data_IF_769376805367
#
_entry.id   IF_769376805367
#
_cell.length_a   1.000
_cell.length_b   1.000
_cell.length_c   1.000
_cell.angle_alpha   90.00
_cell.angle_beta   90.00
_cell.angle_gamma   90.00
#
_symmetry.space_group_name_H-M   'P 1'
#
loop_
_entity.id
_entity.type
_entity.pdbx_description
1 polymer ?
#
# COMPACT_ATOMS: atom_id res chain seq x y z
N UNK A 1 -2.25 0.52 -5.34
CA UNK A 1 -1.69 0.06 -4.34
C UNK A 1 -1.83 -1.04 -3.58
N UNK A 2 -3.00 -1.32 -2.87
CA UNK A 2 -3.06 -2.89 -2.24
C UNK A 2 -3.73 -3.40 -3.35
N UNK A 3 -3.89 -3.39 -4.57
CA UNK A 3 -5.04 -4.54 -5.56
C UNK A 3 -3.46 -5.08 -6.08
N UNK A 4 -2.53 -3.82 -6.49
CA UNK A 4 -0.90 -4.01 -7.01
C UNK A 4 -0.37 -4.73 -6.22
N UNK A 5 0.19 -5.07 -4.84
CA UNK A 5 0.04 -5.37 -4.33
C UNK A 5 -0.43 -7.07 -4.13
N UNK A 6 -1.41 -6.78 -4.44
CA UNK A 6 -1.91 -8.59 -4.24
C UNK A 6 -1.88 -9.18 -5.59
N UNK A 7 -1.64 -8.31 -6.86
CA UNK A 7 -1.46 -9.04 -8.20
C UNK A 7 0.18 -9.10 -8.20
N UNK A 8 0.57 -8.56 -7.65
CA UNK A 8 2.05 -9.08 -8.22
C UNK A 8 2.51 -10.51 -6.80
N UNK A 9 2.23 -10.34 -5.75
CA UNK A 9 2.12 -11.45 -4.77
C UNK A 9 1.59 -13.11 -5.14
N UNK A 10 0.12 -12.35 -5.70
CA UNK A 10 -0.39 -13.78 -6.19
C UNK A 10 0.65 -14.38 -7.78
N UNK A 11 1.23 -13.12 -8.03
CA UNK A 11 2.04 -13.91 -9.58
C UNK A 11 3.58 -14.19 -9.36
N UNK A 12 3.94 -14.06 -7.96
CA UNK A 12 5.05 -14.24 -7.43
C UNK A 12 4.80 -15.87 -6.86
N UNK A 13 3.49 -16.23 -6.79
CA UNK A 13 2.93 -17.63 -6.37
C UNK A 13 2.56 -17.77 -4.62
N UNK A 14 2.36 -16.41 -4.52
CA UNK A 14 1.78 -16.88 -3.06
C UNK A 14 0.00 -16.66 -2.97
N UNK A 15 -0.24 -17.54 -2.07
CA UNK A 15 -1.76 -17.24 -1.49
C UNK A 15 -2.00 -16.09 -1.14
N UNK A 16 -2.57 -15.05 -1.26
CA UNK A 16 -2.96 -13.72 -1.18
C UNK A 16 -4.28 -13.25 -0.28
N UNK A 17 -4.15 -12.48 0.13
CA UNK A 17 -5.63 -11.61 0.41
C UNK A 17 -5.58 -10.51 0.01
N UNK A 18 -6.96 -9.93 -0.25
CA UNK A 18 -7.16 -8.53 -0.03
C UNK A 18 -8.04 -7.87 0.25
N UNK A 19 -8.12 -7.04 1.06
CA UNK A 19 -9.79 -5.90 1.55
C UNK A 19 -9.01 -4.47 0.54
N UNK A 20 -9.99 -4.21 0.12
CA UNK A 20 -10.21 -3.20 -0.94
C UNK A 20 -11.45 -2.68 -1.01
N UNK A 21 -11.92 -1.43 -1.79
CA UNK A 21 -13.02 -0.35 -2.18
C UNK A 21 -13.50 -1.22 -3.04
N UNK A 22 -12.88 -2.21 -3.96
CA UNK A 22 -13.74 -2.34 -5.21
C UNK A 22 -14.20 -3.53 -4.85
N UNK A 23 -13.21 -4.88 -4.08
CA UNK A 23 -13.84 -6.04 -3.87
C UNK A 23 -13.07 -6.73 -2.63
N UNK A 24 -13.17 -7.34 -1.99
CA UNK A 24 -12.46 -8.57 -1.49
C UNK A 24 -12.03 -9.77 -2.36
N UNK A 25 -10.94 -10.07 -1.67
CA UNK A 25 -10.19 -11.44 -2.39
C UNK A 25 -9.81 -12.45 -1.34
N UNK A 26 -10.03 -13.61 -1.10
CA UNK A 26 -9.58 -14.67 -0.20
C UNK A 26 -8.96 -15.86 -1.16
N UNK A 27 -7.98 -15.65 -1.69
CA UNK A 27 -6.92 -16.34 -2.75
C UNK A 27 -7.35 -15.61 -4.30
N UNK A 28 -7.82 -16.70 -5.05
CA UNK A 28 -8.67 -16.21 -6.30
C UNK A 28 -9.98 -15.65 -6.08
N UNK A 29 -10.93 -16.51 -5.23
CA UNK A 29 -12.46 -15.58 -4.82
C UNK A 29 -12.49 -14.39 -4.85
N UNK A 30 -13.27 -14.14 -5.40
CA UNK A 30 -13.98 -12.45 -5.63
C UNK A 30 -15.11 -12.47 -4.43
N UNK A 31 -15.19 -11.82 -3.80
CA UNK A 31 -16.24 -10.83 -2.76
C UNK A 31 -16.87 -9.66 -2.82
N UNK A 32 -17.83 -9.45 -3.09
CA UNK A 32 -18.46 -8.28 -2.81
C UNK A 32 -18.11 -7.26 -1.39
N UNK A 33 -17.84 -6.00 -1.66
CA UNK A 33 -17.56 -5.10 -0.65
C UNK A 33 -18.48 -4.06 -0.43
N UNK A 34 -19.22 -3.58 0.61
CA UNK A 34 -19.81 -2.46 0.48
C UNK A 34 -19.03 -1.73 1.03
N UNK A 35 -17.76 -1.12 1.74
CA UNK A 35 -16.66 -0.57 2.73
C UNK A 35 -15.52 -1.06 1.95
N UNK A 36 -15.07 -0.09 1.89
CA UNK A 36 -13.04 -0.03 1.79
C UNK A 36 -12.76 -0.81 2.54
N UNK A 37 -12.86 -0.59 4.26
CA UNK A 37 -12.25 -1.65 5.32
C UNK A 37 -13.50 -2.00 5.78
N UNK A 38 -13.55 -2.88 5.92
CA UNK A 38 -14.90 -3.43 7.08
C UNK A 38 -15.40 -3.13 8.14
N UNK A 39 -16.11 -3.53 8.88
CA UNK A 39 -16.47 -3.89 10.25
C UNK A 39 -16.05 -4.14 10.86
N UNK A 40 -15.56 -4.68 12.31
CA UNK A 40 -14.31 -5.20 12.94
C UNK A 40 -14.69 -6.67 13.11
N UNK A 41 -15.93 -6.83 12.83
CA UNK A 41 -16.32 -8.58 12.75
C UNK A 41 -16.19 -8.75 11.23
N UNK A 42 -16.65 -8.34 10.48
CA UNK A 42 -16.38 -8.68 9.21
C UNK A 42 -15.30 -9.01 8.90
N UNK A 43 -14.18 -8.09 9.29
CA UNK A 43 -12.48 -8.04 9.20
C UNK A 43 -12.16 -8.80 9.55
N UNK A 44 -12.49 -9.37 10.62
CA UNK A 44 -11.60 -10.56 11.25
C UNK A 44 -12.63 -12.35 10.84
N UNK A 45 -13.51 -12.01 10.25
CA UNK A 45 -14.45 -12.93 9.78
C UNK A 45 -13.28 -13.67 8.28
N UNK A 46 -13.13 -12.58 7.84
CA UNK A 46 -12.58 -12.03 6.30
C UNK A 46 -11.33 -13.17 6.57
N UNK A 47 -10.43 -12.46 7.57
CA UNK A 47 -8.79 -12.61 7.63
C UNK A 47 -8.86 -13.99 8.09
N UNK A 48 -9.62 -14.52 9.15
CA UNK A 48 -9.58 -16.50 9.25
C UNK A 48 -9.92 -16.59 8.67
N UNK A 49 -10.39 -16.27 7.43
CA UNK A 49 -11.56 -17.20 6.43
C UNK A 49 -9.79 -16.96 4.92
N UNK A 50 -9.66 -15.86 5.24
CA UNK A 50 -7.79 -15.57 4.15
C UNK A 50 -7.38 -17.00 5.24
N UNK A 51 -6.67 -17.13 6.29
CA UNK A 51 -5.81 -18.31 7.10
C UNK A 51 -6.75 -19.47 6.74
N UNK A 52 -7.76 -19.73 6.49
CA UNK A 52 -8.09 -21.54 6.34
C UNK A 52 -8.04 -21.20 5.08
N UNK A 53 -8.00 -20.79 4.16
CA UNK A 53 -7.41 -20.88 2.47
C UNK A 53 -5.88 -20.71 2.54
N UNK A 54 -5.00 -20.60 3.25
CA UNK A 54 -4.02 -20.63 2.79
C UNK A 54 -3.07 -19.24 2.95
N UNK A 55 -3.76 -18.23 2.94
CA UNK A 55 -2.86 -17.22 2.49
C UNK A 55 -2.19 -16.76 3.25
N UNK A 56 -0.67 -16.38 2.45
CA UNK A 56 0.48 -16.00 3.78
C UNK A 56 0.63 -14.63 3.90
N UNK A 57 -0.05 -14.05 2.57
CA UNK A 57 0.08 -12.52 2.49
C UNK A 57 -2.30 -11.73 2.67
N UNK A 58 -1.88 -10.97 3.21
CA UNK A 58 -3.32 -9.96 3.23
C UNK A 58 -2.69 -8.22 2.73
N UNK A 59 -3.50 -8.06 1.76
CA UNK A 59 -2.99 -6.40 1.63
C UNK A 59 -4.83 -5.69 2.11
N UNK A 60 -4.62 -4.64 2.70
CA UNK A 60 -5.26 -3.97 2.46
C UNK A 60 -5.82 -2.58 2.45
N UNK A 61 -6.56 -1.97 2.31
CA UNK A 61 -7.07 -0.20 1.56
C UNK A 61 -7.32 -0.17 3.51
N UNK A 62 -6.52 0.63 4.32
CA UNK A 62 -6.87 1.11 5.28
C UNK A 62 -7.71 2.77 5.46
N UNK A 63 -9.06 3.20 5.12
CA UNK A 63 -9.19 4.10 4.97
C UNK A 63 -9.18 5.07 6.39
N UNK A 64 -9.17 6.49 6.58
CA UNK A 64 -9.12 7.62 7.20
C UNK A 64 -10.85 7.17 8.30
N UNK A 65 -12.13 6.70 7.85
CA UNK A 65 -12.93 6.45 8.59
C UNK A 65 -12.51 4.93 9.30
N UNK A 66 -11.98 4.21 9.26
CA UNK A 66 -11.84 2.90 9.57
C UNK A 66 -10.80 3.25 10.89
N UNK A 67 -9.68 4.22 10.67
CA UNK A 67 -8.60 4.01 11.59
C UNK A 67 -9.70 5.09 13.19
N UNK A 68 -10.25 6.10 12.17
CA UNK A 68 -11.19 6.93 13.39
C UNK A 68 -12.71 6.07 14.51
N UNK A 69 -12.95 4.78 13.22
CA UNK A 69 -14.16 3.97 14.07
C UNK A 69 -13.05 2.71 14.83
N UNK A 70 -11.91 2.77 15.22
CA UNK A 70 -11.43 1.45 15.70
C UNK A 70 -11.70 0.56 14.46
N UNK A 71 -11.99 0.08 13.50
CA UNK A 71 -11.90 -0.92 12.59
C UNK A 71 -11.16 -2.02 12.43
N UNK A 72 -9.94 -1.24 12.58
CA UNK A 72 -8.84 -2.25 12.95
C UNK A 72 -7.60 -2.61 14.24
N UNK A 73 -8.97 -2.51 14.71
CA UNK A 73 -8.43 -2.44 16.31
C UNK A 73 -7.70 -3.70 16.82
N UNK A 74 -6.99 -4.11 17.09
CA UNK A 74 -6.36 -5.46 17.29
C UNK A 74 -5.33 -5.92 16.84
N UNK A 75 -5.61 -5.58 15.25
CA UNK A 75 -4.97 -6.12 14.34
C UNK A 75 -3.51 -5.63 14.30
N UNK A 76 -2.09 -6.49 13.74
CA UNK A 76 -1.02 -6.45 13.92
C UNK A 76 -0.38 -6.32 12.23
N UNK A 77 0.07 -4.83 11.99
CA UNK A 77 0.43 -5.00 10.54
C UNK A 77 1.76 -5.29 10.74
N UNK A 78 2.40 -5.80 9.08
CA UNK A 78 3.37 -6.29 9.12
C UNK A 78 4.55 -4.83 8.26
N UNK A 79 3.35 -4.45 8.02
CA UNK A 79 4.05 -2.55 7.38
C UNK A 79 2.60 -1.37 7.35
N UNK A 80 2.92 -0.52 6.53
CA UNK A 80 2.06 0.84 6.54
C UNK A 80 2.79 1.37 5.44
N UNK A 81 2.02 1.58 4.56
CA UNK A 81 2.34 2.21 3.22
C UNK A 81 1.50 3.74 3.49
N UNK A 82 2.35 4.97 2.81
CA UNK A 82 1.45 6.49 2.90
C UNK A 82 1.89 6.89 1.33
N UNK A 83 0.92 6.94 0.52
CA UNK A 83 0.94 7.05 -0.69
C UNK A 83 0.73 8.66 -1.16
N UNK A 84 -0.14 9.26 -0.13
CA UNK A 84 -0.59 10.40 -0.35
C UNK A 84 -1.57 11.23 0.25
N UNK A 85 -1.69 12.52 0.30
CA UNK A 85 -2.78 13.24 1.18
C UNK A 85 -3.86 14.57 0.24
N UNK A 86 -4.59 13.95 -0.26
CA UNK A 86 -5.52 15.14 -0.51
C UNK A 86 -6.68 15.52 -0.05
N UNK A 87 -7.16 16.78 -0.51
CA UNK A 87 -8.00 17.46 0.37
C UNK A 87 -9.60 16.48 0.36
N UNK A 88 -9.54 15.76 0.79
CA UNK A 88 -11.17 14.95 0.76
C UNK A 88 -11.38 14.13 2.43
N UNK A 89 -12.60 13.97 2.14
CA UNK A 89 -13.22 13.20 3.40
C UNK A 89 -13.47 14.61 4.66
N UNK A 90 -13.57 15.76 4.23
CA UNK A 90 -13.48 16.90 5.17
C UNK A 90 -14.86 16.86 5.64
N UNK A 91 -16.06 16.45 5.07
CA UNK A 91 -17.23 16.33 5.61
C UNK A 91 -17.60 15.30 7.03
N UNK A 92 -16.44 14.34 7.27
CA UNK A 92 -16.39 13.83 8.15
C UNK A 92 -15.82 14.45 9.11
N UNK A 93 -14.22 14.59 9.02
CA UNK A 93 -12.86 14.79 9.82
C UNK A 93 -12.97 16.33 10.01
N UNK A 94 -14.08 17.26 9.11
CA UNK A 94 -14.51 18.32 9.63
C UNK A 94 -13.30 19.17 9.49
N UNK A 95 -11.80 19.16 9.84
CA UNK A 95 -10.61 19.91 9.11
C UNK A 95 -9.45 18.94 8.43
N UNK A 96 -8.75 19.49 7.71
CA UNK A 96 -7.83 18.78 7.13
C UNK A 96 -6.71 18.19 8.35
N UNK A 97 -6.31 18.65 9.13
CA UNK A 97 -5.70 18.87 10.47
C UNK A 97 -6.07 17.15 11.23
N UNK A 98 -7.39 17.28 11.35
CA UNK A 98 -7.84 16.17 12.34
C UNK A 98 -7.91 14.97 11.23
N UNK A 99 -8.31 15.00 9.95
CA UNK A 99 -7.73 14.23 8.78
C UNK A 99 -6.22 13.56 8.86
N UNK A 100 -5.48 14.32 8.79
CA UNK A 100 -3.73 14.12 9.45
C UNK A 100 -3.88 13.46 10.53
N UNK A 101 -4.48 14.11 11.53
CA UNK A 101 -3.93 13.44 12.82
C UNK A 101 -4.83 11.70 12.91
N UNK A 102 -6.14 11.83 12.06
CA UNK A 102 -6.54 10.66 12.18
C UNK A 102 -5.56 9.53 10.96
N UNK A 103 -5.12 9.53 9.77
CA UNK A 103 -4.37 8.72 9.27
C UNK A 103 -2.98 8.64 10.10
N UNK A 104 -2.54 9.89 11.23
CA UNK A 104 -0.81 9.63 11.18
C UNK A 104 -1.22 8.45 12.73
N UNK A 105 -2.38 8.66 13.14
CA UNK A 105 -2.62 7.47 14.06
C UNK A 105 -2.28 5.71 13.78
N UNK A 106 -2.88 5.71 12.81
CA UNK A 106 -2.34 4.60 11.77
C UNK A 106 -0.61 3.77 11.83
N UNK A 107 0.18 5.07 11.50
CA UNK A 107 1.36 4.99 11.20
C UNK A 107 2.16 4.88 12.96
N UNK A 108 1.66 5.79 13.76
CA UNK A 108 1.77 5.98 15.29
C UNK A 108 1.36 4.26 15.90
N UNK A 109 0.50 3.52 15.40
CA UNK A 109 0.30 2.36 16.11
C UNK A 109 1.01 1.36 14.91
N UNK A 110 1.67 1.82 14.66
CA UNK A 110 2.89 0.51 14.01
C UNK A 110 3.58 -0.21 15.13
N UNK A 111 3.99 -1.64 14.75
CA UNK A 111 5.09 -2.06 15.63
C UNK A 111 6.14 -2.13 15.46
N UNK A 112 7.65 -1.80 16.25
CA UNK A 112 8.57 -1.46 15.94
C UNK A 112 9.49 -2.95 15.10
N UNK A 113 8.74 -3.78 14.97
CA UNK A 113 8.98 -5.28 13.88
C UNK A 113 8.15 -4.73 12.33
N UNK A 114 7.47 -3.81 12.33
CA UNK A 114 6.88 -3.37 10.87
C UNK A 114 7.84 -2.16 10.11
N UNK A 115 7.43 -2.50 8.69
CA UNK A 115 7.78 -0.91 8.33
C UNK A 115 6.58 -0.01 7.97
N UNK A 116 7.52 1.52 8.06
CA UNK A 116 6.80 2.09 7.55
C UNK A 116 6.76 3.37 6.16
N UNK A 117 6.78 2.48 5.19
CA UNK A 117 6.94 3.29 3.95
C UNK A 117 6.01 4.06 3.21
N UNK A 118 6.95 5.63 3.42
CA UNK A 118 6.32 6.93 3.05
C UNK A 118 6.69 7.75 1.45
N UNK A 119 6.08 7.83 1.33
CA UNK A 119 6.11 8.94 -0.09
C UNK A 119 6.86 10.61 0.75
N UNK A 120 7.92 10.38 0.33
CA UNK A 120 8.44 12.37 0.55
C UNK A 120 8.28 13.32 -0.73
N UNK A 121 7.91 12.73 -1.17
CA UNK A 121 7.12 13.66 -2.36
C UNK A 121 6.34 14.89 -2.27
N UNK A 122 5.38 14.17 -1.07
CA UNK A 122 3.96 14.38 -0.54
C UNK A 122 4.36 15.12 0.86
N UNK A 123 3.55 16.29 0.84
CA UNK A 123 4.26 17.34 1.76
C UNK A 123 4.07 17.17 3.51
N UNK A 124 2.83 16.29 3.72
CA UNK A 124 2.70 15.55 4.92
C UNK A 124 3.31 14.00 5.11
N UNK A 125 4.17 13.24 4.37
CA UNK A 125 4.75 12.33 3.70
C UNK A 125 5.27 11.88 5.26
N UNK A 126 6.53 12.92 5.98
CA UNK A 126 7.27 12.96 6.69
C UNK A 126 6.34 13.11 8.16
N UNK A 127 5.67 13.63 7.86
CA UNK A 127 4.33 14.06 9.69
C UNK A 127 4.12 12.89 9.89
N UNK A 128 3.15 12.09 8.92
CA UNK A 128 2.78 10.76 8.95
C UNK A 128 3.49 9.56 9.96
N UNK A 129 4.73 9.83 9.87
CA UNK A 129 6.11 8.95 10.26
C UNK A 129 6.86 9.60 11.52
N UNK A 130 5.96 10.77 12.11
CA UNK A 130 6.95 11.24 13.30
C UNK A 130 7.41 10.70 14.52
N UNK A 131 6.27 9.71 14.80
CA UNK A 131 5.90 9.39 15.93
C UNK A 131 6.18 7.67 15.93
N UNK A 132 6.46 7.00 14.53
CA UNK A 132 6.05 5.75 15.21
C UNK A 132 7.31 4.95 15.24
N UNK A 133 6.96 3.67 16.30
CA UNK A 133 8.79 2.96 16.44
C UNK A 133 8.51 1.60 15.18
N UNK A 134 8.21 2.19 13.85
CA UNK A 134 8.36 1.19 13.26
C UNK A 134 9.66 1.74 12.13
N UNK A 135 10.04 0.87 11.39
CA UNK A 135 11.23 1.08 10.53
C UNK A 135 10.77 1.94 9.16
N UNK A 136 11.04 3.30 9.48
CA UNK A 136 10.99 4.67 8.51
C UNK A 136 11.63 3.65 7.24
N UNK A 137 10.84 3.90 6.26
CA UNK A 137 11.59 3.66 4.70
C UNK A 137 10.51 4.83 3.80
N UNK A 138 11.80 5.37 2.62
CA UNK A 138 11.48 6.33 2.09
C UNK A 138 11.49 6.33 0.64
N UNK A 139 10.56 6.43 0.21
CA UNK A 139 10.56 6.30 -1.77
C UNK A 139 10.11 8.14 -2.74
N UNK A 140 10.46 8.08 -3.21
CA UNK A 140 10.57 8.87 -4.35
C UNK A 140 10.33 8.97 -5.34
N UNK A 141 9.55 9.71 -6.17
CA UNK A 141 10.08 9.84 -7.89
C UNK A 141 10.70 11.25 -7.94
N UNK A 142 10.82 12.22 -6.76
CA UNK A 142 11.69 13.18 -7.14
C UNK A 142 12.74 13.79 -6.55
N UNK A 143 12.62 13.36 -5.53
CA UNK A 143 14.16 12.92 -4.25
C UNK A 143 14.62 12.23 -3.79
N UNK A 144 15.44 12.65 -3.25
CA UNK A 144 16.95 11.42 -2.60
C UNK A 144 16.07 10.75 -1.35
N UNK A 145 15.97 9.57 -1.82
CA UNK A 145 14.89 8.11 -0.95
C UNK A 145 15.96 7.31 -1.02
N UNK A 146 15.24 6.50 -0.17
CA UNK A 146 15.90 4.91 0.01
C UNK A 146 15.10 3.86 -1.18
N UNK A 147 13.93 4.44 -1.84
CA UNK A 147 13.89 3.79 -2.65
C UNK A 147 13.48 5.02 -4.26
N UNK A 148 13.59 5.12 -5.03
CA UNK A 148 13.57 5.53 -6.14
C UNK A 148 13.50 5.15 -7.63
N UNK A 149 12.18 6.27 -8.14
CA UNK A 149 11.90 6.13 -9.60
C UNK A 149 12.04 7.05 -10.30
N UNK A 150 12.53 6.89 -11.72
CA UNK A 150 12.34 8.20 -12.75
C UNK A 150 11.70 7.74 -13.90
N UNK A 151 10.62 8.28 -13.86
CA UNK A 151 9.69 8.27 -15.68
C UNK A 151 10.96 8.71 -16.61
N UNK A 152 11.64 7.69 -17.30
CA UNK A 152 12.46 8.02 -18.51
C UNK A 152 11.41 8.19 -20.01
N UNK A 153 10.62 7.97 -20.13
CA UNK A 153 9.79 7.66 -21.47
C UNK A 153 8.19 7.55 -20.84
N UNK A 154 6.81 8.08 -21.23
CA UNK A 154 5.62 8.19 -21.36
C UNK A 154 5.10 8.00 -22.55
N UNK A 155 4.54 7.11 -23.02
CA UNK A 155 3.57 6.79 -23.83
C UNK A 155 2.16 6.35 -23.44
N UNK A 156 1.14 6.18 -24.32
CA UNK A 156 -0.04 5.84 -24.39
C UNK A 156 0.05 4.38 -24.40
N UNK A 157 0.84 3.76 -24.41
CA UNK A 157 0.44 2.01 -24.22
C UNK A 157 1.36 1.98 -22.51
N UNK A 158 2.35 2.75 -21.87
CA UNK A 158 2.84 3.14 -20.63
C UNK A 158 4.13 3.50 -20.77
N UNK A 159 4.50 3.16 -19.71
CA UNK A 159 5.64 4.13 -19.18
C UNK A 159 7.23 3.06 -19.02
N UNK A 160 8.06 3.81 -19.67
CA UNK A 160 9.83 3.02 -19.15
C UNK A 160 10.13 3.61 -17.84
N UNK A 161 10.16 3.24 -17.12
CA UNK A 161 10.59 3.30 -15.35
C UNK A 161 11.68 3.14 -15.43
N UNK A 162 13.03 3.99 -14.26
CA UNK A 162 13.92 3.36 -14.08
C UNK A 162 13.65 3.63 -12.14
N UNK A 163 14.03 1.85 -11.97
CA UNK A 163 13.50 2.04 -10.66
C UNK A 163 15.11 1.18 -9.70
N UNK A 164 15.82 2.40 -8.98
CA UNK A 164 17.15 1.60 -8.20
C UNK A 164 17.89 1.65 -9.21
N UNK A 165 18.21 2.32 -10.25
CA UNK A 165 18.88 1.77 -10.97
C UNK A 165 18.94 0.92 -12.39
N UNK A 166 17.76 0.28 -12.53
CA UNK A 166 17.24 -0.74 -13.78
C UNK A 166 15.87 -0.41 -14.42
N UNK A 167 16.10 -0.15 -15.55
CA UNK A 167 14.81 0.28 -16.56
C UNK A 167 13.93 -0.91 -16.59
N UNK A 168 12.72 -0.50 -16.48
CA UNK A 168 11.45 -1.08 -16.34
C UNK A 168 10.48 -1.15 -17.65
N UNK A 169 9.43 -1.31 -18.24
CA UNK A 169 8.84 -0.88 -18.79
C UNK A 169 7.15 -1.35 -18.47
N UNK A 170 6.74 -0.82 -17.96
CA UNK A 170 5.15 -1.04 -17.06
C UNK A 170 4.05 -0.19 -18.04
N UNK A 171 2.65 -0.89 -18.20
CA UNK A 171 2.02 -0.82 -18.90
C UNK A 171 1.16 0.23 -18.36
N UNK A 172 1.12 0.80 -17.09
CA UNK A 172 0.60 1.88 -16.64
C UNK A 172 1.14 3.03 -17.19
N UNK A 173 -0.06 4.41 -17.47
CA UNK A 173 0.66 5.01 -18.16
C UNK A 173 -0.17 6.55 -16.53
N UNK A 174 0.57 7.56 -16.51
CA UNK A 174 0.58 8.98 -15.57
C UNK A 174 1.47 8.65 -14.65
N UNK A 175 1.99 9.84 -14.23
CA UNK A 175 2.96 9.76 -12.91
C UNK A 175 2.59 9.18 -11.55
N UNK A 176 0.87 9.04 -11.54
CA UNK A 176 0.49 8.54 -9.95
C UNK A 176 0.80 7.28 -9.77
N UNK A 177 0.65 6.76 -11.36
CA UNK A 177 0.98 4.87 -11.64
C UNK A 177 2.15 4.79 -11.04
N UNK A 178 3.34 5.53 -11.70
CA UNK A 178 5.02 5.79 -10.95
C UNK A 178 5.33 5.17 -9.72
N UNK A 179 4.52 6.54 -8.74
CA UNK A 179 4.32 6.14 -7.30
C UNK A 179 3.77 5.20 -7.07
N UNK A 180 2.65 4.53 -7.42
CA UNK A 180 2.01 2.79 -7.13
C UNK A 180 3.04 1.99 -7.24
N UNK A 181 3.40 1.90 -8.58
CA UNK A 181 4.94 0.49 -9.03
C UNK A 181 6.00 1.04 -8.24
N UNK A 182 6.28 1.85 -7.77
CA UNK A 182 7.88 2.41 -6.90
C UNK A 182 6.82 1.39 -5.11
N UNK A 183 5.67 2.55 -5.03
CA UNK A 183 5.32 1.57 -3.76
C UNK A 183 5.45 0.30 -3.84
N UNK A 184 4.82 -0.03 -4.77
CA UNK A 184 4.58 -2.01 -4.67
C UNK A 184 5.73 -2.48 -4.94
N UNK A 185 6.89 -2.41 -5.10
CA UNK A 185 8.18 -2.55 -5.77
C UNK A 185 8.96 -2.31 -4.01
N UNK A 186 8.76 -0.96 -3.35
CA UNK A 186 9.27 -0.72 -1.94
C UNK A 186 9.34 -1.57 -1.28
N UNK A 187 7.64 -1.95 -0.84
CA UNK A 187 6.99 -3.17 -0.05
C UNK A 187 7.24 -4.60 -0.45
N UNK A 188 7.51 -4.56 -1.40
CA UNK A 188 7.79 -6.18 -1.89
C UNK A 188 9.30 -6.28 -1.15
N UNK A 189 10.62 -5.69 -1.35
CA UNK A 189 11.99 -5.58 -1.40
C UNK A 189 11.75 -5.39 0.40
N UNK A 190 10.96 -4.95 1.20
CA UNK A 190 10.88 -5.12 2.54
C UNK A 190 10.28 -6.24 3.25
N UNK A 191 9.35 -6.63 2.36
CA UNK A 191 8.90 -7.99 2.63
C UNK A 191 9.92 -9.76 2.31
N UNK A 192 10.93 -8.87 1.73
CA UNK A 192 12.39 -9.70 1.79
C UNK A 192 12.27 -10.61 0.19
N UNK A 193 10.98 -9.95 -0.42
CA UNK A 193 10.91 -10.59 -1.96
C UNK A 193 12.01 -10.40 -3.00
N UNK A 194 12.56 -11.43 -3.88
CA UNK A 194 13.92 -11.20 -4.93
C UNK A 194 13.06 -10.11 -5.81
N UNK A 195 14.39 -9.49 -6.55
CA UNK A 195 14.37 -8.32 -6.93
C UNK A 195 14.11 -8.52 -8.18
N UNK A 196 14.46 -9.32 -8.66
CA UNK A 196 14.86 -9.43 -10.57
C UNK A 196 12.83 -10.31 -10.48
N UNK A 197 12.78 -10.87 -10.02
CA UNK A 197 11.25 -11.76 -10.00
C UNK A 197 10.12 -10.54 -9.54
N UNK A 198 10.39 -9.92 -9.04
CA UNK A 198 9.62 -8.57 -8.77
C UNK A 198 9.45 -7.85 -9.94
N UNK A 199 10.82 -7.20 -10.33
CA UNK A 199 10.64 -6.65 -11.67
C UNK A 199 9.85 -6.98 -13.16
N UNK A 200 10.22 -8.58 -12.61
CA UNK A 200 9.67 -9.20 -13.85
C UNK A 200 8.33 -9.41 -13.87
N UNK A 201 7.43 -9.48 -12.96
CA UNK A 201 6.76 -9.41 -12.40
C UNK A 201 5.81 -8.18 -12.32
N UNK A 202 6.33 -7.43 -12.14
CA UNK A 202 5.52 -5.93 -12.54
C UNK A 202 5.69 -5.61 -13.92
N UNK A 203 6.17 -5.84 -14.66
CA UNK A 203 6.88 -5.40 -16.07
C UNK A 203 5.34 -6.00 -17.06
N UNK A 204 4.92 -7.20 -16.25
CA UNK A 204 3.86 -8.60 -17.08
C UNK A 204 2.51 -7.86 -16.29
N UNK A 205 2.30 -6.70 -15.47
CA UNK A 205 0.71 -6.43 -14.94
C UNK A 205 0.09 -5.43 -15.64
#
# INVERSE_FOLDING_TARGET
TATLLYQLFTKLGYCCGLISTIANYIGDKKYHTEHTTPDPVELNMLLSQMVDAGCEYCFMEVSSHSIDQDRIAGLVFKGGIFSNLTHDHLDYHKTFENYIKCKKRFFDGLPKEAFALVNVDDKNGMVMVQNTQAKVCRYSCKKSADFKCRIMEETLDGMLLKIDGISLWSRFIGSHNAYNVLAVYSAAMLLGADKEEVLTAISDL
#
